data_IF_337212147064
#
_entry.id   IF_337212147064
#
_cell.length_a   1.000
_cell.length_b   1.000
_cell.length_c   1.000
_cell.angle_alpha   90.00
_cell.angle_beta   90.00
_cell.angle_gamma   90.00
#
_symmetry.space_group_name_H-M   'P 1'
#
loop_
_entity.id
_entity.type
_entity.pdbx_description
1 polymer ?
#
# COMPACT_ATOMS: atom_id res chain seq x y z
N UNK A 1 -2.04 -2.47 -18.50
CA UNK A 1 -3.35 -2.63 -17.54
C UNK A 1 -2.74 -3.57 -16.05
N UNK A 2 -3.10 -3.38 -15.36
CA UNK A 2 -2.62 -3.98 -14.05
C UNK A 2 -3.31 -5.46 -14.56
N UNK A 3 -2.09 -7.11 -14.06
CA UNK A 3 -2.63 -8.06 -14.35
C UNK A 3 -2.07 -9.01 -13.52
N UNK A 4 -2.83 -9.34 -12.57
CA UNK A 4 -2.83 -10.28 -11.67
C UNK A 4 -1.53 -11.49 -11.21
N UNK A 5 -1.60 -12.07 -12.54
CA UNK A 5 -0.36 -13.07 -13.09
C UNK A 5 0.76 -12.37 -13.57
N UNK A 6 0.83 -11.58 -13.22
CA UNK A 6 2.51 -11.01 -13.68
C UNK A 6 3.08 -10.64 -12.55
N UNK A 7 4.79 -10.92 -12.29
CA UNK A 7 4.74 -10.34 -11.13
C UNK A 7 4.77 -9.24 -10.12
N UNK A 8 4.55 -8.63 -8.86
CA UNK A 8 3.85 -7.41 -8.19
C UNK A 8 4.70 -7.49 -7.12
N UNK A 9 4.77 -6.52 -6.64
CA UNK A 9 5.48 -5.66 -5.34
C UNK A 9 3.81 -5.77 -4.42
N UNK A 10 4.08 -6.09 -3.16
CA UNK A 10 2.70 -5.78 -2.09
C UNK A 10 3.31 -4.58 -1.48
N UNK A 11 2.77 -3.80 -1.34
CA UNK A 11 2.75 -2.79 -0.31
C UNK A 11 1.77 -2.85 0.89
N UNK A 12 2.46 -3.06 2.31
CA UNK A 12 1.33 -3.31 3.37
C UNK A 12 1.50 -1.92 4.08
N UNK A 13 0.54 -1.69 4.53
CA UNK A 13 0.29 -0.40 5.56
C UNK A 13 -0.84 -0.31 5.70
N UNK A 14 -0.86 1.33 6.13
CA UNK A 14 -2.20 1.84 7.32
C UNK A 14 -2.45 2.89 5.92
N UNK A 15 -1.18 3.61 5.49
CA UNK A 15 -1.36 4.99 4.71
C UNK A 15 -2.20 6.09 4.98
N UNK A 16 -1.81 6.23 6.61
CA UNK A 16 -2.68 7.32 7.31
C UNK A 16 -2.16 8.62 7.52
N UNK A 17 -1.42 9.86 6.81
CA UNK A 17 -1.91 9.58 5.11
C UNK A 17 -0.70 9.13 4.34
N UNK A 18 -1.05 9.26 3.52
CA UNK A 18 -0.01 8.86 1.95
C UNK A 18 0.40 10.34 2.01
N UNK A 19 1.85 9.86 2.16
CA UNK A 19 2.96 11.51 2.06
C UNK A 19 3.96 10.82 0.67
N UNK A 20 4.89 12.05 1.17
CA UNK A 20 6.18 12.41 -0.16
C UNK A 20 7.11 10.66 0.62
N UNK A 21 7.40 10.51 1.45
CA UNK A 21 7.90 9.09 1.90
C UNK A 21 7.10 7.79 1.31
N UNK A 22 6.04 7.80 1.15
CA UNK A 22 5.37 6.58 0.77
C UNK A 22 5.26 6.47 -0.98
N UNK A 23 5.33 7.85 -1.36
CA UNK A 23 5.40 8.03 -2.78
C UNK A 23 6.71 7.54 -3.53
N UNK A 24 7.98 7.55 -2.69
CA UNK A 24 9.20 7.20 -2.95
C UNK A 24 9.45 5.52 -2.77
N UNK A 25 8.61 5.54 -1.69
CA UNK A 25 8.57 3.81 -1.67
C UNK A 25 7.97 3.19 -2.89
N UNK A 26 6.89 3.76 -3.51
CA UNK A 26 6.19 3.67 -4.18
C UNK A 26 7.02 3.02 -5.61
N UNK A 27 7.84 4.12 -5.86
CA UNK A 27 8.68 4.32 -6.90
C UNK A 27 9.50 3.31 -7.03
N UNK A 28 10.27 2.86 -5.99
CA UNK A 28 11.00 1.90 -5.33
C UNK A 28 10.62 0.51 -6.06
N UNK A 29 9.19 0.16 -5.60
CA UNK A 29 8.92 -1.01 -5.83
C UNK A 29 8.01 -1.03 -7.28
N UNK A 30 7.91 0.17 -7.77
CA UNK A 30 6.82 0.01 -8.99
C UNK A 30 8.62 -0.88 -10.00
N UNK A 31 9.41 0.32 -9.66
CA UNK A 31 10.87 -0.40 -10.27
C UNK A 31 11.42 -1.40 -10.36
N UNK A 32 10.83 -2.27 -9.77
CA UNK A 32 11.05 -4.07 -9.18
C UNK A 32 10.26 -4.86 -10.27
N UNK A 33 9.40 -4.50 -10.82
CA UNK A 33 8.22 -5.21 -11.29
C UNK A 33 7.15 -4.65 -12.27
N UNK A 34 6.98 -2.83 -12.40
CA UNK A 34 6.11 -2.63 -13.36
C UNK A 34 4.65 -2.57 -12.79
N UNK A 35 4.32 -3.32 -11.98
CA UNK A 35 3.24 -3.08 -11.29
C UNK A 35 2.82 -3.01 -9.45
N UNK A 36 2.33 -2.53 -8.74
CA UNK A 36 2.10 -2.82 -7.24
C UNK A 36 0.97 -2.97 -7.11
N UNK A 37 0.86 -4.17 -5.99
CA UNK A 37 -0.14 -4.07 -4.75
C UNK A 37 -0.50 -3.46 -3.73
N UNK A 38 -1.25 -2.14 -3.33
CA UNK A 38 -0.79 -1.07 -2.56
C UNK A 38 -1.91 -2.15 -1.12
N UNK A 39 -1.62 -2.34 -0.31
CA UNK A 39 -2.77 -2.99 0.14
C UNK A 39 -2.94 -1.77 1.59
N UNK A 40 -4.04 -2.10 2.18
CA UNK A 40 -4.63 -1.13 3.32
C UNK A 40 -4.86 -1.65 4.40
N UNK A 41 -4.18 -1.66 5.55
CA UNK A 41 -4.69 -2.52 6.29
C UNK A 41 -5.90 -1.59 7.34
N UNK A 42 -7.01 -2.85 7.35
CA UNK A 42 -8.20 -2.03 7.98
C UNK A 42 -8.39 -1.83 9.97
N UNK A 43 -7.66 -0.87 9.57
CA UNK A 43 -8.07 0.04 10.82
C UNK A 43 -8.17 1.39 11.31
N UNK A 44 -9.23 1.61 10.22
CA UNK A 44 -10.59 2.89 10.91
C UNK A 44 -10.82 2.35 11.81
N UNK A 45 -11.07 3.79 12.74
CA UNK A 45 -11.84 3.75 14.21
C UNK A 45 -10.66 3.56 14.94
N UNK A 46 -9.63 2.52 14.80
CA UNK A 46 -8.43 2.19 15.94
C UNK A 46 -7.84 3.09 16.23
N UNK A 47 -6.99 3.08 17.53
CA UNK A 47 -6.65 4.41 18.11
C UNK A 47 -5.15 3.47 18.75
N UNK A 48 -4.30 4.14 18.94
CA UNK A 48 -3.00 3.85 19.73
C UNK A 48 -3.12 4.18 21.41
N UNK A 49 -4.18 4.74 21.61
CA UNK A 49 -4.33 4.84 22.99
C UNK A 49 -5.55 5.77 23.39
N UNK A 50 -5.80 5.78 24.76
CA UNK A 50 -7.02 6.54 24.89
C UNK A 50 -7.57 7.84 24.55
N UNK A 51 -8.21 8.51 23.82
CA UNK A 51 -8.34 9.43 23.02
C UNK A 51 -7.54 9.92 22.02
N UNK A 52 -7.06 8.81 21.30
CA UNK A 52 -6.07 9.19 20.13
C UNK A 52 -6.75 8.42 18.88
N UNK A 53 -6.64 9.38 17.71
CA UNK A 53 -7.26 8.67 16.60
C UNK A 53 -5.84 8.68 16.04
N UNK A 54 -5.26 7.36 15.51
CA UNK A 54 -4.01 7.24 14.71
C UNK A 54 -4.42 7.04 13.28
N UNK A 55 -5.54 7.04 13.42
CA UNK A 55 -6.19 6.64 11.61
C UNK A 55 -7.36 7.49 11.04
N UNK A 56 -7.79 8.60 11.10
CA UNK A 56 -8.71 9.50 11.08
C UNK A 56 -9.27 9.37 9.55
N UNK A 57 -8.45 8.93 8.60
CA UNK A 57 -8.98 8.42 7.52
C UNK A 57 -9.58 7.07 7.10
N UNK A 58 -10.84 7.61 6.46
CA UNK A 58 -11.71 6.16 6.10
C UNK A 58 -10.92 5.77 4.81
N UNK A 59 -11.43 4.45 4.07
CA UNK A 59 -11.68 4.03 3.41
C UNK A 59 -11.31 4.39 2.19
N UNK A 60 -12.39 5.02 1.80
CA UNK A 60 -12.40 6.53 0.90
C UNK A 60 -11.88 7.11 0.77
N UNK A 61 -11.11 7.73 1.86
CA UNK A 61 -10.38 9.14 1.95
C UNK A 61 -8.61 8.17 1.68
N UNK A 62 -8.64 7.68 2.27
CA UNK A 62 -7.35 6.62 1.68
C UNK A 62 -6.77 6.34 0.58
N UNK A 63 -8.09 6.10 -0.19
CA UNK A 63 -8.24 5.55 -1.41
C UNK A 63 -7.84 6.91 -2.59
N UNK A 64 -8.93 8.07 -2.06
CA UNK A 64 -8.54 9.36 -2.88
C UNK A 64 -7.07 9.88 -2.84
N UNK A 65 -6.73 9.44 -1.21
CA UNK A 65 -5.31 10.08 -0.66
C UNK A 65 -3.90 9.42 -2.07
N UNK A 66 -4.41 8.05 -1.85
CA UNK A 66 -2.87 7.54 -2.80
C UNK A 66 -3.29 8.11 -4.33
N UNK A 67 -4.56 7.98 -4.70
CA UNK A 67 -4.69 8.25 -6.18
C UNK A 67 -4.18 9.37 -6.21
N UNK A 68 -4.51 10.48 -5.51
CA UNK A 68 -4.69 11.73 -5.64
C UNK A 68 -2.47 12.26 -6.46
N UNK A 69 -2.15 11.47 -4.99
CA UNK A 69 -0.54 11.69 -4.64
C UNK A 69 0.08 10.81 -5.84
N UNK A 70 -0.54 9.34 -6.63
CA UNK A 70 0.13 8.92 -7.66
C UNK A 70 -0.03 9.77 -8.97
N UNK A 71 -1.20 10.25 -8.75
CA UNK A 71 -1.42 10.95 -10.12
C UNK A 71 -0.75 12.08 -10.28
N UNK A 72 0.29 12.33 -9.52
CA UNK A 72 1.06 13.72 -9.80
C UNK A 72 2.74 13.44 -10.29
N UNK A 73 2.99 12.10 -9.96
CA UNK A 73 3.61 11.29 -10.90
C UNK A 73 3.39 10.49 -12.19
N UNK A 74 2.25 10.48 -12.60
CA UNK A 74 1.71 10.13 -14.13
C UNK A 74 1.22 8.58 -13.43
N UNK A 75 1.02 7.67 -12.46
CA UNK A 75 0.88 6.37 -11.89
C UNK A 75 -0.88 6.74 -12.28
N UNK A 76 -1.64 5.76 -13.23
CA UNK A 76 -2.82 5.27 -12.96
C UNK A 76 -3.18 3.94 -11.86
N UNK A 77 -4.37 4.14 -11.68
CA UNK A 77 -4.78 2.90 -10.69
C UNK A 77 -5.26 2.32 -11.76
N UNK A 78 -5.36 0.85 -11.75
CA UNK A 78 -5.88 -0.33 -12.88
C UNK A 78 -4.42 -0.40 -13.65
N UNK A 79 -3.56 0.36 -14.15
CA UNK A 79 -2.77 0.32 -15.28
C UNK A 79 -1.15 -0.22 -14.00
N UNK A 80 -0.91 0.82 -13.56
CA UNK A 80 0.34 0.57 -12.42
C UNK A 80 0.38 0.18 -11.58
N UNK A 81 -1.39 0.20 -10.89
CA UNK A 81 -1.14 -0.29 -9.50
C UNK A 81 -2.67 -0.77 -8.96
N UNK A 82 -3.03 -1.10 -8.11
CA UNK A 82 -4.32 -1.33 -7.70
C UNK A 82 -4.30 -1.13 -5.86
N UNK A 83 -5.19 -0.77 -5.53
CA UNK A 83 -5.71 -0.78 -3.72
C UNK A 83 -6.48 -1.59 -3.63
N UNK A 84 -6.74 -2.20 -2.29
CA UNK A 84 -7.06 -3.41 -2.11
C UNK A 84 -6.67 -3.38 -0.19
N UNK A 85 -8.49 -3.07 0.32
CA UNK A 85 -8.56 -3.09 1.65
C UNK A 85 -8.04 -4.64 1.96
N UNK A 86 -7.81 -4.72 3.35
CA UNK A 86 -7.04 -5.94 3.70
C UNK A 86 -7.52 -6.12 5.34
N UNK A 87 -7.61 -7.11 5.87
CA UNK A 87 -7.54 -6.98 7.96
C UNK A 87 -6.36 -6.27 8.30
N UNK A 88 -6.44 -6.20 9.53
CA UNK A 88 -5.27 -5.92 10.41
C UNK A 88 -4.48 -6.91 10.29
N UNK A 89 -3.78 -6.87 8.93
CA UNK A 89 -2.22 -8.07 9.11
C UNK A 89 -1.53 -7.88 10.11
N UNK A 90 -0.97 -8.57 11.13
CA UNK A 90 -0.13 -8.19 11.85
C UNK A 90 1.03 -9.42 12.11
N UNK A 91 1.14 -10.54 10.88
CA UNK A 91 1.79 -11.45 10.82
C UNK A 91 2.15 -11.79 9.10
N UNK A 92 3.35 -12.28 8.85
CA UNK A 92 3.05 -12.29 6.94
C UNK A 92 3.90 -14.01 7.31
N UNK A 93 3.00 -14.73 7.06
CA UNK A 93 3.35 -16.20 6.95
C UNK A 93 3.64 -16.63 5.59
N UNK A 94 4.31 -17.31 4.87
CA UNK A 94 4.10 -17.88 3.33
C UNK A 94 5.14 -19.20 3.59
N UNK A 95 4.17 -19.54 2.88
CA UNK A 95 4.72 -21.44 2.60
C UNK A 95 5.97 -21.58 1.68
N UNK A 96 5.89 -22.36 1.24
CA UNK A 96 7.26 -22.93 -0.17
C UNK A 96 7.30 -21.68 -0.51
N UNK A 97 8.96 -20.68 -0.19
CA UNK A 97 8.86 -19.77 -0.87
C UNK A 97 9.21 -19.74 -2.20
N UNK A 98 9.00 -19.57 -3.36
CA UNK A 98 9.78 -19.22 -5.14
C UNK A 98 10.44 -17.92 -5.09
N UNK A 99 11.80 -17.96 -5.59
CA UNK A 99 11.08 -16.16 -5.56
C UNK A 99 10.97 -15.26 -4.14
N UNK A 100 10.41 -15.52 -3.42
CA UNK A 100 10.22 -14.02 -2.70
C UNK A 100 11.19 -13.21 -1.74
N UNK A 101 11.25 -12.12 -2.26
CA UNK A 101 11.76 -11.02 -1.65
C UNK A 101 11.19 -10.57 -0.25
N UNK A 102 11.61 -10.77 1.05
CA UNK A 102 10.64 -9.73 1.99
C UNK A 102 11.58 -8.42 2.51
N UNK A 103 10.99 -7.29 2.27
CA UNK A 103 12.29 -6.49 2.73
C UNK A 103 11.42 -5.42 3.76
N UNK A 104 12.09 -4.75 4.00
CA UNK A 104 11.48 -3.55 5.14
C UNK A 104 12.10 -2.34 4.46
N UNK A 105 11.16 -1.48 4.00
CA UNK A 105 11.16 -0.13 3.47
C UNK A 105 10.61 1.01 4.45
N UNK A 106 12.09 1.58 4.84
CA UNK A 106 11.65 2.77 5.69
C UNK A 106 11.36 4.39 5.04
N UNK A 107 10.06 4.91 5.39
CA UNK A 107 10.34 6.01 4.84
C UNK A 107 10.24 7.33 5.63
#
# INVERSE_FOLDING_TARGET
>A
MFDSKKPTVQMLGRWQPWHQGHQELFKRCFAKTGQVLIQVRDVEGGSGGDGQNDNPFDWNQVCKNIEEGLSKDNFQRGADYEIMLVPNIVNITYGRGVGYAIEEERS
#
